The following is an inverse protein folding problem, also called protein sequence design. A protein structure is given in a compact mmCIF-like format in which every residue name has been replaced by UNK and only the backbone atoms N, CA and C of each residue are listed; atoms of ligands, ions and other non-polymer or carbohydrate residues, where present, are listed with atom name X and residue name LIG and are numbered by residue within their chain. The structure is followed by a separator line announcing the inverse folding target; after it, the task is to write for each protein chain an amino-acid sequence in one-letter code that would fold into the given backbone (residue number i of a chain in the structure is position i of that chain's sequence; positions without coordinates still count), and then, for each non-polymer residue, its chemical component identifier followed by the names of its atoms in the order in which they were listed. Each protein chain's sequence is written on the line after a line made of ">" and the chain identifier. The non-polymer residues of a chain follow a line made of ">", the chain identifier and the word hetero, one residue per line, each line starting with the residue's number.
data_IF_462618934842
#
_entry.id   IF_462618934842
#
_cell.length_a   1.000
_cell.length_b   1.000
_cell.length_c   1.000
_cell.angle_alpha   90.00
_cell.angle_beta   90.00
_cell.angle_gamma   90.00
#
_symmetry.space_group_name_H-M   'P 1'
#
loop_
_entity.id
_entity.type
_entity.pdbx_description
1 polymer ?
#
# COMPACT_ATOMS: atom_id res chain seq x y z
N UNK A 1 24.25 14.46 27.07
CA UNK A 1 23.30 14.13 26.11
C UNK A 1 22.85 15.61 25.47
N UNK A 2 22.14 16.25 26.42
CA UNK A 2 21.78 18.03 26.43
C UNK A 2 23.02 19.02 25.90
N UNK A 3 24.24 18.87 26.43
CA UNK A 3 25.38 19.41 26.05
C UNK A 3 25.70 19.14 24.17
N UNK A 4 25.25 17.57 23.92
CA UNK A 4 25.65 17.58 22.82
C UNK A 4 24.24 18.42 21.68
N UNK A 5 23.30 18.01 21.84
CA UNK A 5 22.37 18.61 21.50
C UNK A 5 22.28 20.47 21.01
N UNK A 6 22.56 20.43 22.11
CA UNK A 6 23.43 22.49 21.97
C UNK A 6 24.04 22.23 21.26
N UNK A 7 25.60 21.33 20.99
CA UNK A 7 26.54 21.73 19.69
C UNK A 7 26.44 21.42 18.26
N UNK A 8 24.86 20.62 18.43
CA UNK A 8 24.43 19.91 17.39
C UNK A 8 23.09 20.86 16.23
N UNK A 9 22.10 21.77 17.77
CA UNK A 9 21.53 22.73 17.23
C UNK A 9 22.50 23.91 16.55
N UNK A 10 23.81 24.21 16.61
CA UNK A 10 24.85 25.77 16.15
C UNK A 10 25.40 24.36 15.08
N UNK A 11 25.69 23.53 15.14
CA UNK A 11 26.34 22.99 13.91
C UNK A 11 26.11 23.20 12.18
N UNK A 12 27.10 24.06 11.50
CA UNK A 12 27.38 24.51 10.21
C UNK A 12 25.89 25.35 9.95
N UNK A 13 25.16 25.72 11.13
CA UNK A 13 23.99 26.67 10.98
C UNK A 13 24.93 28.27 10.55
N UNK A 14 24.40 28.50 9.52
CA UNK A 14 24.80 29.84 8.37
C UNK A 14 26.19 30.21 7.95
N UNK A 15 26.76 28.79 7.17
CA UNK A 15 27.75 27.95 6.06
C UNK A 15 27.30 28.46 5.04
N UNK A 16 25.70 28.19 4.33
CA UNK A 16 25.17 27.83 3.22
C UNK A 16 23.97 28.55 3.04
N UNK A 17 23.42 29.47 4.00
CA UNK A 17 22.47 30.81 3.79
C UNK A 17 22.91 31.02 3.06
N UNK A 18 22.19 31.55 1.95
CA UNK A 18 23.54 32.61 0.74
C UNK A 18 22.82 33.82 0.78
N UNK A 19 22.87 34.41 2.60
CA UNK A 19 23.81 35.61 2.74
C UNK A 19 24.67 36.27 3.10
N UNK A 20 25.05 36.24 1.73
CA UNK A 20 26.87 37.46 2.14
C UNK A 20 26.01 38.57 2.31
N UNK A 21 26.56 38.55 3.97
CA UNK A 21 26.02 40.09 4.51
C UNK A 21 27.06 39.98 5.92
N UNK A 22 27.95 41.01 5.51
CA UNK A 22 28.73 41.42 6.76
C UNK A 22 28.87 40.19 7.87
N UNK A 23 29.97 39.66 8.21
CA UNK A 23 30.66 39.49 9.45
C UNK A 23 31.21 40.99 9.97
N UNK A 24 30.40 41.64 10.39
CA UNK A 24 30.99 42.56 11.67
C UNK A 24 31.06 41.54 13.32
N UNK A 25 31.91 41.80 14.23
CA UNK A 25 33.03 41.45 14.99
C UNK A 25 31.58 41.57 16.25
N UNK A 26 30.58 40.77 16.24
CA UNK A 26 30.04 40.29 17.59
C UNK A 26 30.36 39.09 17.22
N UNK A 27 29.92 38.56 18.66
CA UNK A 27 30.08 36.67 19.06
C UNK A 27 29.13 36.21 18.30
N UNK A 28 28.71 34.53 18.17
CA UNK A 28 28.26 34.17 17.48
C UNK A 28 26.49 33.83 17.50
N UNK A 29 26.18 34.63 16.77
CA UNK A 29 25.01 35.14 16.70
C UNK A 29 23.79 33.81 16.43
N UNK A 30 23.38 33.60 17.42
CA UNK A 30 22.43 32.31 17.61
C UNK A 30 21.30 32.69 16.33
N UNK A 31 20.93 32.79 15.36
CA UNK A 31 19.30 32.52 14.75
C UNK A 31 18.48 31.74 15.52
N UNK A 32 17.33 32.08 16.30
CA UNK A 32 16.07 31.42 16.14
C UNK A 32 16.14 30.20 15.87
N UNK A 33 15.67 28.68 15.93
CA UNK A 33 15.29 27.98 15.69
C UNK A 33 14.09 27.68 14.63
N UNK A 34 13.84 27.73 13.27
CA UNK A 34 12.68 27.52 12.95
C UNK A 34 11.45 26.74 13.15
N UNK A 35 10.36 26.54 13.14
CA UNK A 35 9.03 25.99 13.33
C UNK A 35 9.79 24.61 13.04
N UNK A 36 9.61 23.37 13.78
CA UNK A 36 10.23 21.75 13.83
C UNK A 36 11.05 21.42 13.38
N UNK A 37 11.88 22.42 13.67
CA UNK A 37 13.95 22.21 14.16
C UNK A 37 14.18 21.92 15.03
N UNK A 38 14.41 20.57 15.35
CA UNK A 38 14.61 20.10 16.83
C UNK A 38 13.66 20.15 17.82
N UNK A 39 12.56 19.77 17.31
CA UNK A 39 11.26 19.52 18.38
C UNK A 39 11.40 18.99 19.25
N UNK A 40 12.10 17.21 18.66
CA UNK A 40 12.17 15.97 18.94
C UNK A 40 13.93 15.31 19.26
N UNK A 41 14.46 16.04 19.01
CA UNK A 41 15.95 15.69 19.79
C UNK A 41 16.41 14.80 20.28
N UNK A 42 16.75 13.65 19.46
CA UNK A 42 17.00 12.50 20.34
C UNK A 42 18.23 12.24 20.99
N UNK A 43 18.96 13.13 21.41
CA UNK A 43 20.17 12.84 22.18
C UNK A 43 21.73 12.77 21.10
N UNK A 44 21.22 12.07 20.11
CA UNK A 44 22.64 11.19 19.46
C UNK A 44 22.31 12.05 17.70
N UNK A 45 23.09 12.28 17.08
CA UNK A 45 22.89 12.59 15.58
C UNK A 45 22.07 11.10 14.93
N UNK A 46 21.13 11.21 13.85
CA UNK A 46 20.97 10.82 13.16
C UNK A 46 21.07 10.88 11.35
N UNK A 47 21.34 9.45 10.79
CA UNK A 47 20.93 9.64 9.23
C UNK A 47 20.33 8.28 8.65
N UNK A 48 19.45 9.00 7.91
CA UNK A 48 18.62 8.38 7.25
C UNK A 48 18.97 8.10 5.77
N UNK A 49 19.17 6.42 5.67
CA UNK A 49 19.70 6.01 4.64
C UNK A 49 18.57 5.46 3.65
N UNK A 50 18.17 6.13 2.28
CA UNK A 50 17.02 5.61 1.25
C UNK A 50 18.07 4.60 0.51
N UNK A 51 17.60 3.23 0.61
CA UNK A 51 18.75 2.44 -0.38
C UNK A 51 17.64 2.21 -1.46
N UNK A 52 18.20 2.04 -2.59
CA UNK A 52 17.58 1.22 -4.13
C UNK A 52 16.90 2.52 -4.80
N UNK A 53 17.47 3.83 -5.08
CA UNK A 53 17.14 4.37 -5.93
C UNK A 53 17.11 4.41 -7.11
N UNK A 54 17.41 3.43 -7.60
CA UNK A 54 17.00 2.94 -9.20
C UNK A 54 16.15 2.50 -9.52
N UNK A 55 15.29 1.69 -8.28
CA UNK A 55 13.71 1.68 -8.10
C UNK A 55 13.12 2.54 -8.65
N UNK A 56 12.96 3.37 -8.04
CA UNK A 56 12.07 4.81 -8.90
C UNK A 56 11.68 4.86 -10.30
N UNK A 57 12.26 4.63 -11.14
CA UNK A 57 12.18 4.42 -12.41
C UNK A 57 11.68 2.98 -12.78
N UNK A 58 11.94 2.01 -11.75
CA UNK A 58 10.76 0.99 -11.98
C UNK A 58 9.71 1.15 -11.69
N UNK A 59 9.15 1.84 -10.24
CA UNK A 59 7.69 2.07 -9.57
C UNK A 59 7.39 3.07 -10.43
N UNK A 60 7.45 3.94 -11.54
CA UNK A 60 7.05 4.67 -12.54
C UNK A 60 6.18 3.95 -13.98
N UNK A 61 7.17 2.96 -14.25
CA UNK A 61 6.99 2.18 -15.05
C UNK A 61 5.96 0.84 -15.05
N UNK A 62 6.34 0.36 -13.96
CA UNK A 62 5.75 -0.84 -13.48
C UNK A 62 4.23 -0.78 -12.75
N UNK A 63 4.50 0.10 -11.78
CA UNK A 63 3.06 1.03 -10.74
C UNK A 63 2.77 2.08 -11.17
N UNK A 64 2.95 2.78 -12.18
CA UNK A 64 1.93 4.15 -12.61
C UNK A 64 1.93 5.22 -11.83
N UNK A 65 3.59 5.25 -10.94
CA UNK A 65 4.05 6.02 -9.54
C UNK A 65 4.56 7.56 -10.80
N UNK A 66 3.78 8.32 -10.50
CA UNK A 66 4.18 10.17 -10.86
C UNK A 66 5.18 10.96 -9.79
N UNK A 67 5.06 11.99 -10.20
CA UNK A 67 6.00 12.66 -9.54
C UNK A 67 5.51 12.97 -8.10
N UNK A 68 4.12 13.25 -8.10
CA UNK A 68 3.24 13.57 -7.09
C UNK A 68 3.70 12.60 -5.85
N UNK A 69 4.07 11.43 -5.87
CA UNK A 69 3.88 10.43 -5.18
C UNK A 69 5.83 10.52 -4.45
N UNK A 70 6.31 10.76 -5.56
CA UNK A 70 7.56 11.03 -5.05
C UNK A 70 7.74 11.72 -4.17
N UNK A 71 7.70 13.66 -4.52
CA UNK A 71 7.41 14.83 -4.02
C UNK A 71 6.27 14.50 -2.39
N UNK A 72 5.50 13.84 -2.35
CA UNK A 72 4.94 13.58 -1.22
C UNK A 72 6.02 13.12 -0.18
N UNK A 73 6.27 11.86 -0.50
CA UNK A 73 7.42 11.12 0.40
C UNK A 73 8.65 11.91 0.77
N UNK A 74 9.52 12.85 -0.01
CA UNK A 74 10.08 13.88 -0.37
C UNK A 74 9.99 14.90 1.03
N UNK A 75 8.59 15.34 1.03
CA UNK A 75 8.34 16.36 1.97
C UNK A 75 7.89 15.85 3.06
N UNK A 76 7.05 14.78 2.94
CA UNK A 76 7.23 13.62 4.49
C UNK A 76 8.12 13.47 5.35
N UNK A 77 9.28 13.32 4.77
CA UNK A 77 10.74 12.39 4.87
C UNK A 77 11.58 13.49 5.72
N UNK A 78 11.01 15.12 5.11
CA UNK A 78 12.10 16.11 5.28
C UNK A 78 11.02 16.48 6.17
N UNK A 79 10.30 16.23 6.24
CA UNK A 79 9.21 16.99 7.94
C UNK A 79 9.38 16.19 9.10
N UNK A 80 9.21 14.82 9.15
CA UNK A 80 9.81 14.46 10.21
C UNK A 80 11.25 14.17 11.16
N UNK A 81 12.18 14.37 9.59
CA UNK A 81 13.42 14.20 9.99
C UNK A 81 13.93 15.47 10.34
N UNK A 82 13.33 16.53 10.20
CA UNK A 82 13.86 18.35 10.78
C UNK A 82 13.61 18.03 12.49
N UNK A 83 12.65 17.63 12.80
CA UNK A 83 12.30 17.59 13.87
C UNK A 83 13.22 16.58 15.08
N UNK A 84 14.00 15.71 14.45
CA UNK A 84 15.28 15.30 15.02
C UNK A 84 16.98 16.44 14.16
N UNK A 85 16.61 16.97 13.48
CA UNK A 85 18.23 17.61 12.63
C UNK A 85 18.26 16.69 12.49
N UNK A 86 17.49 15.14 11.86
CA UNK A 86 18.54 14.39 11.21
C UNK A 86 18.86 14.61 9.30
N UNK A 87 20.14 14.02 8.56
CA UNK A 87 20.00 14.40 7.38
C UNK A 87 19.14 13.04 6.89
N UNK A 88 19.14 13.42 5.37
CA UNK A 88 17.94 12.37 4.45
C UNK A 88 19.11 12.26 3.34
N UNK A 89 19.70 11.12 2.99
CA UNK A 89 20.52 10.77 1.47
C UNK A 89 19.51 9.45 0.72
N UNK A 90 20.08 9.68 -0.56
CA UNK A 90 19.19 8.49 -1.33
C UNK A 90 20.19 7.79 -2.47
N UNK A 91 20.53 6.71 -1.93
CA UNK A 91 21.43 5.44 -2.48
C UNK A 91 21.17 4.41 -3.64
N UNK A 92 22.26 4.44 -4.77
CA UNK A 92 21.66 3.59 -5.61
C UNK A 92 23.06 2.63 -5.55
N UNK A 93 23.11 1.21 -5.98
CA UNK A 93 23.33 0.38 -5.52
C UNK A 93 24.73 0.49 -6.72
N UNK A 94 25.65 0.12 -6.68
CA UNK A 94 27.35 0.89 -7.87
C UNK A 94 27.62 2.08 -7.77
N UNK A 95 26.50 3.36 -7.14
CA UNK A 95 27.15 4.13 -7.86
C UNK A 95 27.64 5.23 -6.51
N UNK A 96 28.41 6.13 -7.17
CA UNK A 96 29.29 7.06 -6.09
C UNK A 96 28.63 8.00 -5.21
N UNK A 97 28.77 8.17 -4.21
CA UNK A 97 27.66 8.92 -3.44
C UNK A 97 28.24 9.95 -2.41
N UNK A 98 27.37 10.90 -1.39
CA UNK A 98 27.90 11.52 -0.88
C UNK A 98 27.95 11.15 0.95
N UNK A 99 27.25 9.66 0.61
CA UNK A 99 27.05 9.19 1.68
C UNK A 99 28.77 9.12 3.06
N UNK A 100 29.51 8.81 2.70
CA UNK A 100 31.13 9.02 3.37
C UNK A 100 31.24 9.77 3.69
N UNK A 101 31.53 11.21 2.81
CA UNK A 101 31.58 12.63 3.42
C UNK A 101 30.72 12.75 4.48
N UNK A 102 28.96 12.73 4.26
CA UNK A 102 28.24 13.10 5.57
C UNK A 102 28.30 12.50 6.42
N UNK A 103 28.60 11.19 6.69
CA UNK A 103 28.67 10.42 7.99
C UNK A 103 30.14 10.49 8.89
N UNK A 104 31.42 10.83 8.12
CA UNK A 104 32.60 11.68 8.49
C UNK A 104 32.04 12.85 8.79
N UNK A 105 31.43 13.98 8.24
CA UNK A 105 31.35 15.33 8.79
C UNK A 105 30.07 14.93 10.34
N UNK A 106 29.17 14.26 10.11
CA UNK A 106 28.11 13.68 10.97
C UNK A 106 29.14 13.18 12.36
N UNK A 107 29.87 12.20 12.54
CA UNK A 107 30.71 11.54 13.86
C UNK A 107 31.98 12.82 13.72
N UNK A 108 31.62 14.25 13.03
CA UNK A 108 33.20 15.34 13.49
C UNK A 108 34.77 14.72 13.25
N UNK A 109 34.80 13.56 11.93
CA UNK A 109 36.34 13.26 11.80
C UNK A 109 36.38 14.27 10.28
N UNK A 110 36.68 15.30 10.76
CA UNK A 110 37.43 16.26 9.89
C UNK A 110 38.45 15.58 8.66
N UNK A 111 38.52 15.41 7.65
CA UNK A 111 39.75 15.21 6.97
C UNK A 111 40.44 16.67 7.30
N UNK A 112 41.75 16.46 7.34
CA UNK A 112 42.88 17.57 7.34
C UNK A 112 43.27 18.02 6.04
N UNK A 113 42.98 17.13 5.42
CA UNK A 113 43.24 17.82 3.99
C UNK A 113 42.38 18.15 3.23
N UNK A 114 41.13 17.94 2.89
CA UNK A 114 40.07 18.33 2.11
C UNK A 114 38.59 18.56 3.16
N UNK A 115 38.72 20.13 3.12
CA UNK A 115 37.05 20.17 3.53
C UNK A 115 36.02 19.89 2.75
N UNK A 116 35.55 18.72 2.61
CA UNK A 116 34.59 17.98 1.86
C UNK A 116 33.18 19.36 1.97
N UNK A 117 32.94 19.89 1.39
CA UNK A 117 31.29 20.44 1.26
C UNK A 117 30.52 19.47 0.94
N UNK A 118 29.02 19.24 1.44
CA UNK A 118 28.16 18.56 1.20
C UNK A 118 26.94 19.21 0.22
N UNK A 119 27.07 18.98 -0.75
CA UNK A 119 26.18 19.74 -1.92
C UNK A 119 24.82 19.23 -1.52
N UNK A 120 23.96 19.94 -1.11
CA UNK A 120 22.87 19.70 -0.91
C UNK A 120 21.60 19.18 -2.64
N UNK A 121 21.07 18.40 -2.88
CA UNK A 121 20.15 18.27 -3.63
C UNK A 121 18.66 16.99 -3.03
N UNK A 122 17.67 18.28 -3.83
CA UNK A 122 16.24 18.20 -3.90
C UNK A 122 15.48 18.32 -4.71
N UNK A 123 16.08 18.25 -6.16
CA UNK A 123 15.51 18.26 -7.33
C UNK A 123 15.69 16.66 -7.99
N UNK A 124 17.07 16.18 -7.92
CA UNK A 124 17.05 15.03 -8.56
C UNK A 124 16.74 13.61 -7.72
N UNK A 125 15.79 13.07 -7.73
CA UNK A 125 14.86 12.41 -7.29
C UNK A 125 15.51 11.08 -6.76
N UNK A 126 16.75 10.56 -7.70
CA UNK A 126 17.71 9.87 -7.78
C UNK A 126 18.97 9.97 -6.34
N UNK A 127 19.34 11.03 -6.47
CA UNK A 127 20.03 11.46 -6.10
C UNK A 127 19.99 12.63 -4.59
N UNK A 128 18.80 12.19 -3.58
CA UNK A 128 18.29 13.00 -2.58
C UNK A 128 19.40 13.32 -1.56
N UNK A 129 20.16 14.07 -1.26
CA UNK A 129 21.01 14.56 -0.34
C UNK A 129 20.13 15.41 0.89
N UNK A 130 20.12 15.69 1.88
CA UNK A 130 19.27 16.66 2.70
C UNK A 130 20.48 16.89 4.36
N UNK A 131 21.37 18.09 4.08
CA UNK A 131 22.39 17.55 4.86
C UNK A 131 21.75 18.01 6.48
N UNK A 132 22.16 17.71 7.66
CA UNK A 132 21.75 18.50 8.98
C UNK A 132 21.86 19.93 9.07
N UNK A 133 21.25 20.06 9.41
CA UNK A 133 20.23 21.99 10.05
C UNK A 133 20.28 23.08 8.92
N UNK A 134 20.66 22.23 7.41
CA UNK A 134 20.04 22.72 5.87
C UNK A 134 18.60 23.20 5.65
N UNK A 135 17.76 22.29 6.27
CA UNK A 135 16.27 21.81 5.54
C UNK A 135 15.63 23.20 6.54
N UNK A 136 14.17 23.35 6.20
CA UNK A 136 13.60 24.37 6.84
C UNK A 136 11.54 24.04 5.98
N UNK A 137 11.06 24.78 7.13
CA UNK A 137 9.28 24.36 6.44
C UNK A 137 9.38 25.17 5.15
N UNK A 138 9.71 26.03 4.74
CA UNK A 138 9.98 27.00 3.61
C UNK A 138 10.64 26.68 3.02
N UNK A 139 11.63 25.82 2.93
CA UNK A 139 12.25 25.05 1.51
C UNK A 139 11.19 23.38 1.66
N UNK A 140 10.48 22.94 2.62
CA UNK A 140 9.74 21.96 2.00
C UNK A 140 8.48 22.50 1.16
N UNK A 141 8.05 23.68 2.04
CA UNK A 141 6.91 24.06 1.24
C UNK A 141 6.61 24.26 -0.14
N UNK A 142 7.72 24.67 -0.42
CA UNK A 142 8.01 25.08 -2.04
C UNK A 142 8.02 24.05 -3.21
N UNK A 143 8.11 22.67 -3.04
CA UNK A 143 8.31 21.88 -3.51
C UNK A 143 7.03 21.33 -4.26
N UNK A 144 6.29 21.25 -3.55
CA UNK A 144 4.48 21.14 -3.71
C UNK A 144 3.82 21.45 -2.98
N UNK A 145 2.59 22.23 -3.70
CA UNK A 145 1.58 22.93 -2.17
C UNK A 145 0.29 21.56 -2.56
N UNK A 146 -0.31 22.07 -1.11
CA UNK A 146 -1.12 21.20 -0.74
C UNK A 146 -0.45 20.25 0.71
N UNK A 147 1.02 20.18 0.70
CA UNK A 147 1.20 19.32 1.55
C UNK A 147 0.99 20.01 3.45
N UNK A 148 0.46 18.90 4.04
CA UNK A 148 0.51 19.74 5.38
C UNK A 148 1.03 18.98 6.38
N UNK A 149 2.24 20.29 6.71
CA UNK A 149 3.35 20.50 6.84
C UNK A 149 3.21 19.82 8.43
N UNK A 150 2.09 20.89 8.97
CA UNK A 150 1.74 21.02 10.68
C UNK A 150 1.17 19.91 11.07
N UNK A 151 -0.24 19.16 10.28
CA UNK A 151 -0.64 18.39 10.40
C UNK A 151 0.41 16.96 10.56
N UNK A 152 1.81 16.83 9.77
CA UNK A 152 2.57 15.72 9.66
C UNK A 152 3.68 15.75 10.73
N UNK A 153 4.10 17.13 10.96
CA UNK A 153 4.62 17.30 12.11
C UNK A 153 4.18 17.28 13.72
N UNK A 154 2.69 17.11 13.68
CA UNK A 154 1.74 17.07 14.86
C UNK A 154 1.80 15.93 15.34
N UNK A 155 1.43 15.16 14.09
CA UNK A 155 1.14 13.34 14.14
C UNK A 155 2.19 12.47 14.33
N UNK A 156 2.97 13.36 14.07
CA UNK A 156 4.61 12.62 14.28
C UNK A 156 4.71 12.76 15.77
N UNK A 157 4.84 14.02 16.51
CA UNK A 157 4.99 14.01 17.99
C UNK A 157 3.84 13.07 19.01
N UNK A 158 3.16 12.99 18.08
CA UNK A 158 1.91 11.97 19.11
C UNK A 158 2.57 11.11 19.03
N UNK A 159 3.08 9.91 17.39
CA UNK A 159 3.22 8.60 17.00
C UNK A 159 4.40 8.27 18.24
N UNK A 160 5.12 9.53 18.22
CA UNK A 160 6.67 8.88 19.15
C UNK A 160 6.57 8.62 20.58
N UNK A 161 5.41 9.16 20.90
CA UNK A 161 4.84 9.32 22.58
C UNK A 161 5.07 7.46 22.91
N UNK A 162 5.23 7.38 24.03
CA UNK A 162 4.47 6.04 24.86
C UNK A 162 3.50 5.77 24.90
N UNK A 163 2.55 4.66 24.34
CA UNK A 163 1.35 4.25 24.40
C UNK A 163 0.51 4.23 26.36
N UNK A 164 -0.47 5.03 26.67
CA UNK A 164 -0.70 5.85 27.61
C UNK A 164 -0.68 4.37 28.67
N UNK A 165 -0.22 3.90 29.63
CA UNK A 165 0.06 3.13 30.93
C UNK A 165 -1.88 2.72 31.08
N UNK A 166 -2.04 1.17 30.71
CA UNK A 166 -3.61 1.27 31.31
C UNK A 166 -3.82 1.73 32.47
N UNK A 167 -5.07 2.53 32.59
CA UNK A 167 -5.10 2.64 33.92
C UNK A 167 -5.63 1.71 34.53
N UNK A 168 -4.39 1.00 35.54
CA UNK A 168 -5.24 0.73 36.57
C UNK A 168 -5.68 0.73 37.86
N UNK A 169 -6.95 1.79 37.93
CA UNK A 169 -7.29 2.36 38.80
C UNK A 169 -8.42 3.33 38.73
N UNK A 170 -9.60 3.06 38.61
CA UNK A 170 -10.79 3.63 38.74
C UNK A 170 -10.98 4.78 39.98
N UNK A 171 -10.44 5.48 40.13
CA UNK A 171 -11.34 6.40 41.08
C UNK A 171 -12.02 7.71 40.27
N UNK A 172 -12.96 7.91 40.32
CA UNK A 172 -14.27 9.04 39.98
C UNK A 172 -13.71 10.35 40.41
N UNK A 173 -12.84 11.59 39.34
CA UNK A 173 -13.13 12.88 39.73
C UNK A 173 -13.84 13.51 38.52
N UNK A 174 -14.87 14.14 38.29
CA UNK A 174 -15.09 14.98 37.30
C UNK A 174 -14.43 16.37 37.98
N UNK A 175 -13.26 16.24 36.59
CA UNK A 175 -13.17 17.82 36.34
C UNK A 175 -13.14 18.36 35.16
N UNK A 176 -14.28 19.17 34.81
CA UNK A 176 -14.05 19.73 33.49
C UNK A 176 -13.25 21.44 33.54
N UNK A 177 -12.57 21.33 32.79
CA UNK A 177 -12.32 22.55 31.58
C UNK A 177 -10.99 22.34 30.71
N UNK A 178 -11.76 22.35 29.44
CA UNK A 178 -11.11 23.02 28.61
C UNK A 178 -10.04 22.58 27.85
N UNK A 179 -9.75 21.50 27.01
CA UNK A 179 -8.84 21.85 25.55
C UNK A 179 -9.66 21.47 24.77
N UNK A 180 -9.63 22.27 23.93
CA UNK A 180 -10.69 22.02 22.61
C UNK A 180 -9.84 21.54 21.47
N UNK A 181 -10.34 20.88 20.87
CA UNK A 181 -10.20 19.89 19.26
C UNK A 181 -8.93 19.63 19.41
N UNK A 182 -8.83 18.58 19.85
CA UNK A 182 -7.76 17.29 19.17
C UNK A 182 -9.05 16.51 18.58
N UNK A 183 -8.58 16.76 17.33
CA UNK A 183 -9.49 16.04 15.98
C UNK A 183 -8.48 14.70 16.02
N UNK A 184 -9.13 13.50 16.27
CA UNK A 184 -8.67 12.43 16.07
C UNK A 184 -7.37 11.74 16.26
N UNK A 185 -6.70 11.37 16.43
CA UNK A 185 -5.23 10.72 16.52
C UNK A 185 -4.79 10.04 15.01
N UNK A 186 -4.99 10.70 13.95
CA UNK A 186 -3.97 10.56 12.83
C UNK A 186 -2.56 10.59 13.18
N UNK A 187 -2.40 9.06 13.25
CA UNK A 187 -1.11 8.34 13.06
C UNK A 187 -0.30 8.80 11.77
N UNK A 188 0.79 9.50 12.11
CA UNK A 188 1.71 10.17 11.00
C UNK A 188 1.92 8.92 10.23
N UNK A 189 2.51 7.47 10.66
CA UNK A 189 2.03 6.46 9.73
C UNK A 189 0.87 6.32 9.07
N UNK A 190 -0.29 6.61 9.73
CA UNK A 190 -1.66 6.34 8.88
C UNK A 190 -1.94 7.53 7.41
N UNK A 191 -1.84 8.31 8.24
CA UNK A 191 -0.93 9.48 6.69
C UNK A 191 -0.95 9.10 5.65
N UNK A 192 0.67 8.66 6.20
CA UNK A 192 1.65 7.94 4.83
C UNK A 192 1.33 7.12 4.19
N UNK A 193 0.73 5.64 4.88
CA UNK A 193 -0.20 4.73 4.19
C UNK A 193 -1.54 5.30 3.28
N UNK A 194 -1.92 6.05 3.57
CA UNK A 194 -3.26 6.31 2.74
C UNK A 194 -2.97 6.58 1.87
N UNK A 195 -1.49 8.02 1.99
CA UNK A 195 -1.45 8.52 0.67
C UNK A 195 -0.42 7.68 -0.41
N UNK A 196 0.42 7.16 -0.06
CA UNK A 196 1.64 6.21 -0.53
C UNK A 196 0.74 4.54 -0.63
N UNK A 197 0.23 4.00 -1.26
CA UNK A 197 -0.47 2.49 -1.40
C UNK A 197 0.79 1.83 -1.43
N UNK A 198 0.27 0.78 -1.39
CA UNK A 198 1.29 -0.80 -1.63
C UNK A 198 1.55 -1.03 -3.04
N UNK A 199 2.29 -0.89 -4.07
CA UNK A 199 1.80 -1.70 -5.23
C UNK A 199 1.82 -3.06 -5.00
N UNK A 200 2.22 -3.86 -4.26
CA UNK A 200 1.98 -5.39 -4.12
C UNK A 200 0.91 -5.98 -3.53
N UNK A 201 0.65 -5.16 -2.98
CA UNK A 201 -1.05 -5.45 -1.86
C UNK A 201 -2.00 -5.21 -3.62
N UNK A 202 -1.99 -4.22 -4.39
CA UNK A 202 -2.72 -4.43 -5.24
C UNK A 202 -2.37 -5.34 -6.09
N UNK A 203 -1.68 -5.97 -6.42
CA UNK A 203 -1.22 -7.73 -7.13
C UNK A 203 -1.80 -9.09 -6.68
N UNK A 204 -1.76 -8.68 -5.54
CA UNK A 204 -2.84 -9.82 -4.98
C UNK A 204 -4.07 -9.45 -4.96
N UNK A 205 -4.61 -8.76 -5.13
CA UNK A 205 -6.28 -8.35 -5.65
C UNK A 205 -6.86 -8.78 -7.19
N UNK A 206 -5.57 -9.18 -8.01
CA UNK A 206 -6.17 -9.49 -9.35
C UNK A 206 -6.82 -11.71 -9.16
N UNK A 207 -7.67 -11.48 -8.35
CA UNK A 207 -8.44 -12.31 -8.95
C UNK A 207 -10.32 -11.74 -9.03
N UNK A 208 -10.29 -12.44 -10.36
CA UNK A 208 -11.34 -11.51 -11.28
C UNK A 208 -13.16 -12.61 -10.47
N UNK A 209 -13.61 -11.53 -9.80
CA UNK A 209 -14.66 -12.47 -8.67
C UNK A 209 -15.36 -11.74 -7.39
N UNK A 210 -14.50 -10.66 -6.95
CA UNK A 210 -14.99 -10.24 -5.50
C UNK A 210 -15.13 -8.64 -5.22
N UNK A 211 -16.24 -8.12 -5.59
CA UNK A 211 -16.94 -6.96 -5.70
C UNK A 211 -17.52 -7.00 -3.84
N UNK A 212 -17.22 -6.24 -2.88
CA UNK A 212 -18.13 -5.42 -1.90
C UNK A 212 -17.37 -6.55 -0.54
N UNK A 213 -16.21 -6.14 0.33
CA UNK A 213 -16.12 -5.30 1.23
C UNK A 213 -15.23 -5.07 2.07
N UNK A 214 -14.93 -3.85 1.89
CA UNK A 214 -13.78 -2.79 2.62
C UNK A 214 -13.44 -3.68 4.43
N UNK A 215 -12.96 -4.05 4.84
CA UNK A 215 -12.79 -3.92 6.56
C UNK A 215 -13.65 -5.34 6.74
N UNK A 216 -13.15 -6.91 6.27
CA UNK A 216 -12.88 -7.76 6.80
C UNK A 216 -12.67 -9.11 5.67
N UNK A 217 -11.68 -9.65 5.67
CA UNK A 217 -11.49 -10.81 5.02
C UNK A 217 -10.58 -11.82 6.16
N UNK A 218 -11.34 -12.37 7.13
CA UNK A 218 -11.38 -13.57 7.23
C UNK A 218 -13.03 -14.35 7.43
N UNK A 219 -12.61 -15.11 6.52
CA UNK A 219 -14.06 -16.09 6.24
C UNK A 219 -13.85 -16.84 8.04
N UNK A 220 -14.92 -16.55 8.71
CA UNK A 220 -14.61 -17.18 9.69
C UNK A 220 -15.23 -18.55 9.38
N UNK A 221 -14.51 -19.49 9.28
CA UNK A 221 -14.83 -20.61 8.91
C UNK A 221 -15.73 -21.85 9.60
N UNK A 222 -17.06 -22.07 10.10
CA UNK A 222 -17.42 -22.18 10.90
C UNK A 222 -17.15 -23.51 11.45
N UNK A 223 -17.15 -24.09 12.59
CA UNK A 223 -16.00 -25.79 12.69
C UNK A 223 -17.37 -26.46 12.12
N UNK A 224 -16.07 -27.80 11.33
CA UNK A 224 -17.09 -28.52 10.37
C UNK A 224 -17.98 -29.46 11.00
N UNK A 225 -18.03 -29.84 12.52
CA UNK A 225 -19.33 -30.62 13.12
C UNK A 225 -20.10 -29.51 13.18
N UNK A 226 -19.94 -28.38 13.62
CA UNK A 226 -21.65 -27.38 13.75
C UNK A 226 -21.67 -27.16 11.99
N UNK A 227 -21.34 -27.15 11.26
CA UNK A 227 -21.57 -27.11 9.85
C UNK A 227 -22.64 -28.21 9.33
N UNK A 228 -22.00 -29.39 9.63
CA UNK A 228 -22.45 -30.85 9.02
C UNK A 228 -23.74 -30.84 10.32
N UNK A 229 -23.93 -30.11 11.41
CA UNK A 229 -25.14 -30.61 12.33
C UNK A 229 -26.21 -29.87 11.37
N UNK A 230 -26.01 -28.89 11.28
CA UNK A 230 -26.98 -28.03 10.43
C UNK A 230 -27.67 -28.46 9.27
N UNK A 231 -26.60 -29.20 8.33
CA UNK A 231 -27.08 -29.66 7.09
C UNK A 231 -28.01 -30.82 7.45
N UNK A 232 -27.65 -31.72 8.66
CA UNK A 232 -28.44 -32.97 9.13
C UNK A 232 -29.46 -32.29 9.27
N UNK A 233 -29.79 -31.20 10.05
CA UNK A 233 -31.33 -30.55 10.75
C UNK A 233 -32.33 -30.33 9.56
N UNK A 234 -31.52 -30.08 8.32
CA UNK A 234 -31.99 -29.56 6.89
C UNK A 234 -32.50 -30.57 5.96
N UNK A 235 -31.75 -32.06 6.28
CA UNK A 235 -32.01 -33.52 5.34
C UNK A 235 -33.26 -33.58 6.39
N UNK A 236 -33.35 -33.98 7.81
CA UNK A 236 -34.75 -34.50 8.44
C UNK A 236 -35.93 -33.74 8.07
N UNK A 237 -35.77 -32.24 8.34
CA UNK A 237 -37.11 -31.24 7.37
C UNK A 237 -37.01 -31.77 6.22
N UNK A 238 -36.46 -31.91 5.19
CA UNK A 238 -36.87 -32.45 4.23
C UNK A 238 -37.49 -33.63 4.16
N UNK A 239 -36.82 -34.74 4.50
CA UNK A 239 -37.31 -36.37 4.93
C UNK A 239 -38.54 -36.27 5.46
N UNK A 240 -39.01 -35.22 5.90
CA UNK A 240 -39.94 -34.98 7.15
C UNK A 240 -41.03 -34.52 5.90
N UNK A 241 -40.58 -33.63 5.15
CA UNK A 241 -41.45 -33.31 4.00
C UNK A 241 -41.94 -33.99 2.91
N UNK A 242 -40.82 -34.75 2.35
CA UNK A 242 -41.20 -35.75 1.70
C UNK A 242 -42.08 -36.80 1.79
N UNK A 243 -41.78 -37.86 3.54
CA UNK A 243 -42.79 -38.49 3.97
C UNK A 243 -44.05 -38.08 4.23
N UNK A 244 -44.45 -37.04 4.19
CA UNK A 244 -45.43 -36.14 4.08
C UNK A 244 -46.37 -36.19 2.78
N UNK A 245 -45.40 -35.79 1.78
CA UNK A 245 -45.88 -35.66 0.56
C UNK A 245 -46.06 -37.04 -0.30
N UNK A 246 -45.05 -38.29 0.19
CA UNK A 246 -45.57 -39.42 0.02
C UNK A 246 -47.10 -39.71 0.41
N UNK A 247 -47.25 -39.55 2.00
CA UNK A 247 -48.36 -40.24 2.49
C UNK A 247 -49.90 -39.28 2.18
N UNK A 248 -49.47 -38.04 1.54
CA UNK A 248 -50.46 -37.41 1.23
C UNK A 248 -50.96 -37.51 -0.49
N UNK A 249 -49.50 -38.22 -1.68
CA UNK A 249 -50.11 -38.83 -2.96
C UNK A 249 -50.28 -40.55 -2.45
N UNK A 250 -51.51 -40.85 -3.12
CA UNK A 250 -51.74 -42.43 -3.17
C UNK A 250 -51.45 -42.46 -4.48
N UNK A 251 -50.25 -43.91 -4.43
CA UNK A 251 -49.59 -44.17 -5.61
C UNK A 251 -50.77 -44.40 -6.53
N UNK A 252 -50.84 -43.93 -8.11
CA UNK A 252 -51.18 -44.28 -9.14
C UNK A 252 -50.80 -45.88 -8.98
N UNK A 253 -51.74 -46.95 -9.56
CA UNK A 253 -50.84 -48.15 -9.87
C UNK A 253 -50.51 -48.21 -11.16
N UNK A 254 -49.25 -48.01 -11.28
CA UNK A 254 -48.19 -48.34 -12.83
C UNK A 254 -49.04 -49.76 -13.30
N UNK A 255 -49.64 -50.01 -14.10
CA UNK A 255 -49.65 -51.58 -14.58
C UNK A 255 -48.66 -51.16 -15.30
N UNK A 256 -48.25 -51.93 -15.49
CA UNK A 256 -46.87 -52.68 -16.67
C UNK A 256 -47.75 -53.06 -18.30
N UNK A 257 -47.88 -52.00 -19.11
CA UNK A 257 -47.97 -52.22 -20.46
C UNK A 257 -46.79 -52.32 -21.08
N UNK A 258 -46.39 -53.44 -22.01
CA UNK A 258 -45.20 -53.95 -22.93
C UNK A 258 -45.05 -53.08 -24.01
N UNK A 259 -43.82 -51.98 -24.13
CA UNK A 259 -43.27 -51.94 -25.35
C UNK A 259 -44.32 -50.35 -26.09
N UNK A 260 -43.46 -49.97 -26.59
CA UNK A 260 -43.28 -48.82 -28.00
C UNK A 260 -44.01 -47.48 -27.35
N UNK A 261 -43.48 -46.58 -26.48
CA UNK A 261 -43.50 -45.10 -27.53
C UNK A 261 -42.38 -44.13 -26.47
N UNK A 262 -41.39 -44.39 -27.22
CA UNK A 262 -39.81 -43.62 -27.25
C UNK A 262 -39.96 -42.44 -28.37
N UNK A 263 -40.70 -42.10 -28.90
CA UNK A 263 -41.19 -40.78 -29.74
C UNK A 263 -41.46 -39.33 -29.50
N UNK A 264 -41.89 -39.06 -28.19
CA UNK A 264 -42.53 -37.80 -27.82
C UNK A 264 -42.04 -36.70 -27.07
N UNK A 265 -40.82 -37.10 -26.61
CA UNK A 265 -40.14 -36.32 -25.64
C UNK A 265 -39.30 -35.31 -26.07
N UNK A 266 -39.32 -35.25 -28.02
CA UNK A 266 -38.01 -34.72 -28.34
C UNK A 266 -38.71 -33.52 -29.52
N UNK A 267 -39.58 -33.30 -29.37
CA UNK A 267 -40.35 -32.15 -30.52
C UNK A 267 -40.42 -30.76 -29.84
N UNK A 268 -40.47 -31.06 -28.10
CA UNK A 268 -40.32 -29.57 -27.65
C UNK A 268 -39.27 -28.97 -26.87
N UNK A 269 -38.19 -29.13 -27.85
CA UNK A 269 -37.05 -28.69 -27.16
C UNK A 269 -36.23 -27.84 -28.16
N UNK A 270 -36.22 -26.33 -28.24
CA UNK A 270 -35.91 -26.00 -29.10
C UNK A 270 -34.51 -25.95 -29.24
N UNK A 271 -33.75 -25.54 -30.15
CA UNK A 271 -32.41 -26.27 -30.64
C UNK A 271 -31.36 -25.19 -29.43
N UNK A 272 -30.69 -25.81 -28.32
CA UNK A 272 -29.79 -25.37 -27.72
C UNK A 272 -28.57 -24.18 -28.53
N UNK A 273 -28.84 -23.13 -27.75
CA UNK A 273 -27.72 -21.92 -28.43
C UNK A 273 -26.96 -21.48 -26.94
N UNK A 274 -25.47 -21.83 -27.47
CA UNK A 274 -24.65 -21.14 -26.57
C UNK A 274 -23.98 -19.99 -26.88
N UNK A 275 -24.02 -19.39 -26.12
CA UNK A 275 -23.04 -17.36 -26.31
C UNK A 275 -21.87 -18.09 -25.92
N UNK A 276 -20.79 -17.88 -26.47
CA UNK A 276 -18.79 -17.70 -26.31
C UNK A 276 -18.54 -16.80 -26.47
N UNK A 277 -18.43 -15.34 -26.12
CA UNK A 277 -17.99 -13.98 -26.37
C UNK A 277 -18.67 -13.33 -27.18
N UNK A 278 -20.29 -13.63 -27.19
CA UNK A 278 -21.06 -12.31 -27.96
C UNK A 278 -21.42 -13.18 -29.12
N UNK A 279 -21.08 -14.06 -29.79
CA UNK A 279 -21.49 -14.65 -30.78
C UNK A 279 -22.74 -16.13 -30.48
N UNK A 280 -23.58 -16.03 -31.02
CA UNK A 280 -24.07 -17.07 -30.79
C UNK A 280 -23.62 -18.42 -31.90
N UNK A 281 -23.81 -19.39 -31.10
CA UNK A 281 -23.26 -20.94 -31.68
C UNK A 281 -24.12 -22.11 -31.32
N UNK A 282 -24.71 -22.31 -32.49
CA UNK A 282 -25.41 -23.52 -32.72
C UNK A 282 -24.85 -24.72 -32.56
N UNK A 283 -24.96 -25.64 -31.64
CA UNK A 283 -24.44 -27.01 -31.09
C UNK A 283 -24.77 -27.84 -31.92
N UNK A 284 -25.66 -28.05 -32.74
CA UNK A 284 -26.20 -29.17 -33.47
C UNK A 284 -24.88 -28.87 -35.47
N UNK A 285 -24.96 -27.41 -35.19
CA UNK A 285 -24.29 -27.13 -36.55
C UNK A 285 -22.80 -27.47 -36.33
N UNK A 286 -21.76 -27.09 -35.29
CA UNK A 286 -20.95 -27.71 -34.87
C UNK A 286 -20.75 -29.07 -34.52
N UNK A 287 -21.29 -29.96 -34.59
CA UNK A 287 -21.46 -31.87 -34.46
C UNK A 287 -21.73 -31.90 -35.90
N UNK A 288 -22.34 -31.38 -36.35
CA UNK A 288 -22.37 -31.88 -38.14
C UNK A 288 -21.09 -31.34 -39.06
N UNK A 289 -20.40 -30.38 -38.49
CA UNK A 289 -19.30 -29.99 -39.24
C UNK A 289 -17.74 -31.04 -38.74
N UNK A 290 -18.07 -31.44 -37.24
CA UNK A 290 -17.15 -32.46 -36.70
C UNK A 290 -17.61 -34.01 -37.48
N UNK A 291 -18.29 -34.36 -37.71
CA UNK A 291 -18.86 -35.02 -38.23
C UNK A 291 -18.63 -35.60 -39.85
N UNK A 292 -18.65 -34.34 -40.88
CA UNK A 292 -18.35 -34.05 -42.19
C UNK A 292 -16.43 -33.98 -41.77
N UNK A 293 -16.00 -33.29 -41.18
CA UNK A 293 -14.27 -33.32 -41.35
C UNK A 293 -14.01 -34.77 -40.72
N UNK A 294 -14.86 -35.81 -39.74
CA UNK A 294 -14.50 -36.90 -39.80
C UNK A 294 -14.60 -38.05 -40.84
N UNK A 295 -16.04 -37.70 -41.76
CA UNK A 295 -15.70 -38.64 -43.40
C UNK A 295 -14.45 -38.41 -44.00
N UNK A 296 -14.18 -37.01 -44.09
CA UNK A 296 -13.55 -36.78 -45.21
C UNK A 296 -12.40 -37.63 -44.76
N UNK A 297 -11.56 -38.01 -43.41
CA UNK A 297 -10.37 -38.54 -43.23
C UNK A 297 -9.99 -40.46 -43.44
N UNK A 298 -11.54 -40.53 -44.09
CA UNK A 298 -11.74 -42.48 -43.77
C UNK A 298 -11.41 -42.64 -45.56
N UNK A 299 -11.02 -41.75 -46.51
CA UNK A 299 -10.99 -42.24 -47.69
C UNK A 299 -10.01 -41.65 -48.37
N UNK A 300 -9.01 -42.07 -48.36
CA UNK A 300 -7.35 -41.44 -48.18
C UNK A 300 -7.48 -40.65 -49.75
N UNK A 301 -6.76 -39.59 -49.68
CA UNK A 301 -5.69 -39.15 -50.15
C UNK A 301 -4.31 -38.50 -49.65
N UNK A 302 -3.32 -39.33 -50.05
CA UNK A 302 -1.88 -38.53 -49.36
C UNK A 302 -1.24 -37.40 -50.74
N UNK A 303 -1.48 -36.01 -50.04
CA UNK A 303 -0.80 -35.23 -51.29
C UNK A 303 0.16 -34.44 -49.51
N UNK A 304 1.93 -34.30 -50.28
CA UNK A 304 2.69 -33.40 -49.54
C UNK A 304 2.34 -32.08 -49.65
N UNK A 305 3.05 -30.91 -49.15
CA UNK A 305 3.88 -30.11 -49.72
C UNK A 305 3.15 -28.26 -48.90
N UNK A 306 4.76 -28.02 -48.45
CA UNK A 306 4.66 -26.52 -47.87
C UNK A 306 4.05 -25.36 -47.78
N UNK A 307 3.71 -24.81 -46.81
CA UNK A 307 4.71 -24.08 -46.15
C UNK A 307 4.45 -23.75 -44.64
#
# INVERSE_FOLDING_TARGET
>A
MEEIMTEWKDRKRGMDSGAQGLASSGGPVTIPLGPGEWDEGLGIPMCVVCQGADKIEKLEKDHGWREEEFDFILQFMRTILLKHGASLIYTTAFLANSLQSLIHSSLGIHSLLKRQSLKHNVIDRDKILVPPNWDSWGKIRIIREGFDMEGVSTAWSIEIQDPPEPLTGAVDQPQEDSATGAEDGTSAVAIFEQTITDPKRNTAIAHPGSQNSANKIEVETLDMQSFLAKQLEVLEQLKLEDEKDRATKQVPHLEMSPLEDNGRVNEHIGPVQFNMGGIQVDADDMLRKLKVSCRINLNGDVLRTFC
#
